data_IF_697635957022
#
_entry.id   IF_697635957022
#
_cell.length_a   1.000
_cell.length_b   1.000
_cell.length_c   1.000
_cell.angle_alpha   90.00
_cell.angle_beta   90.00
_cell.angle_gamma   90.00
#
_symmetry.space_group_name_H-M   'P 1'
#
loop_
_entity.id
_entity.type
_entity.pdbx_description
1 polymer ?
#
# COMPACT_ATOMS: atom_id res chain seq x y z
N UNK A 1 12.98 -18.16 -14.76
CA UNK A 1 12.01 -16.85 -14.57
C UNK A 1 12.21 -15.87 -15.75
N UNK A 2 11.39 -15.41 -16.50
CA UNK A 2 10.88 -14.22 -17.06
C UNK A 2 11.38 -12.93 -15.97
N UNK A 3 12.04 -12.18 -16.10
CA UNK A 3 12.06 -10.70 -15.30
C UNK A 3 10.85 -10.17 -14.85
N UNK A 4 9.81 -10.47 -15.71
CA UNK A 4 8.56 -10.51 -15.55
C UNK A 4 7.64 -10.33 -14.32
N UNK A 5 7.54 -11.89 -14.53
CA UNK A 5 7.28 -13.14 -13.49
C UNK A 5 7.69 -12.83 -12.22
N UNK A 6 8.59 -12.36 -11.71
CA UNK A 6 9.83 -11.89 -10.72
C UNK A 6 9.09 -10.43 -10.18
N UNK A 7 8.74 -9.53 -10.68
CA UNK A 7 8.32 -8.21 -10.60
C UNK A 7 7.08 -8.58 -10.61
N UNK A 8 5.82 -9.10 -10.73
CA UNK A 8 4.48 -9.50 -10.32
C UNK A 8 4.59 -9.87 -9.15
N UNK A 9 5.51 -11.42 -9.22
CA UNK A 9 5.14 -11.88 -7.90
C UNK A 9 5.84 -11.13 -6.48
N UNK A 10 6.92 -10.30 -6.47
CA UNK A 10 7.39 -9.20 -5.66
C UNK A 10 6.49 -8.63 -5.42
N UNK A 11 5.38 -7.63 -6.43
CA UNK A 11 4.60 -6.84 -5.99
C UNK A 11 3.37 -7.08 -5.24
N UNK A 12 3.02 -8.90 -5.65
CA UNK A 12 1.86 -9.17 -4.90
C UNK A 12 2.17 -9.85 -3.62
N UNK A 13 3.70 -10.73 -3.55
CA UNK A 13 3.66 -11.00 -1.89
C UNK A 13 4.06 -9.26 -1.20
N UNK A 14 4.46 -8.16 -1.44
CA UNK A 14 4.56 -7.12 -0.55
C UNK A 14 3.10 -6.51 -0.49
N UNK A 15 1.74 -6.30 -1.53
CA UNK A 15 0.83 -6.20 -1.06
C UNK A 15 0.47 -7.13 -0.15
N UNK A 16 0.15 -8.13 -0.33
CA UNK A 16 -0.11 -9.24 0.65
C UNK A 16 0.34 -8.86 2.11
N UNK A 17 1.66 -8.60 1.91
CA UNK A 17 2.26 -8.75 3.71
C UNK A 17 1.27 -7.24 4.18
N UNK A 18 1.78 -6.23 3.30
CA UNK A 18 0.98 -5.05 3.32
C UNK A 18 -0.50 -5.58 4.11
N UNK A 19 -1.54 -6.31 3.42
CA UNK A 19 -2.71 -6.20 3.55
C UNK A 19 -3.05 -7.42 5.20
N UNK A 20 -2.03 -8.05 5.31
CA UNK A 20 -2.04 -9.02 6.64
C UNK A 20 -1.66 -8.05 8.18
N UNK A 21 -0.59 -7.20 7.71
CA UNK A 21 -0.50 -5.95 8.57
C UNK A 21 -1.54 -5.02 8.66
N UNK A 22 -2.82 -4.75 7.85
CA UNK A 22 -3.91 -3.79 7.80
C UNK A 22 -4.35 -4.70 9.01
N UNK A 23 -4.91 -6.11 8.56
CA UNK A 23 -5.79 -6.89 9.03
C UNK A 23 -5.55 -7.07 10.78
N UNK A 24 -3.78 -6.81 11.04
CA UNK A 24 -3.58 -7.10 12.70
C UNK A 24 -3.71 -6.07 13.29
N UNK A 25 -3.64 -4.89 12.73
CA UNK A 25 -3.72 -3.12 13.02
C UNK A 25 -5.12 -3.38 13.28
N UNK A 26 -6.52 -3.69 12.85
CA UNK A 26 -7.73 -3.83 12.39
C UNK A 26 -7.87 -4.52 13.72
N UNK A 27 -7.63 -5.60 13.84
CA UNK A 27 -8.10 -6.15 15.15
C UNK A 27 -7.58 -5.84 16.38
N UNK A 28 -6.51 -5.81 16.56
CA UNK A 28 -6.42 -4.77 17.61
C UNK A 28 -6.74 -3.30 18.05
N UNK A 29 -7.18 -2.58 16.81
CA UNK A 29 -8.16 -1.48 16.86
C UNK A 29 -9.42 -1.57 17.42
N UNK A 30 -10.04 -3.21 16.79
CA UNK A 30 -11.56 -3.72 17.47
C UNK A 30 -11.61 -4.38 19.10
N UNK A 31 -10.23 -4.95 19.11
CA UNK A 31 -10.36 -5.17 20.69
C UNK A 31 -10.57 -3.89 22.18
N UNK A 32 -10.53 -2.51 21.63
CA UNK A 32 -10.95 -1.77 21.95
C UNK A 32 -12.42 -1.53 21.83
N UNK A 33 -12.58 0.06 22.02
CA UNK A 33 -13.76 0.59 21.40
C UNK A 33 -13.87 1.20 19.98
N UNK A 34 -13.82 0.65 19.18
CA UNK A 34 -13.72 0.58 17.45
C UNK A 34 -14.32 1.80 17.06
N UNK A 35 -13.64 2.43 16.49
CA UNK A 35 -13.83 3.56 15.68
C UNK A 35 -13.61 4.10 14.73
N UNK A 36 -14.31 3.64 13.70
CA UNK A 36 -13.76 3.72 12.21
C UNK A 36 -12.92 5.17 11.64
N UNK A 37 -13.75 6.56 12.43
CA UNK A 37 -12.78 7.63 12.02
C UNK A 37 -11.52 7.76 12.53
N UNK A 38 -11.35 6.99 13.46
CA UNK A 38 -10.49 7.11 14.57
C UNK A 38 -9.26 6.49 13.74
N UNK A 39 -9.60 5.13 13.28
CA UNK A 39 -8.55 3.85 12.54
C UNK A 39 -8.27 4.84 11.10
N UNK A 40 -9.39 4.88 9.95
CA UNK A 40 -9.48 5.82 9.12
C UNK A 40 -8.40 7.24 9.03
N UNK A 41 -8.39 7.95 10.34
CA UNK A 41 -7.17 9.36 10.24
C UNK A 41 -5.84 8.95 10.70
N UNK A 42 -5.48 7.54 10.48
CA UNK A 42 -3.94 7.21 10.75
C UNK A 42 -3.43 7.24 9.08
N UNK A 43 -2.81 8.60 8.94
CA UNK A 43 -1.89 8.62 7.70
C UNK A 43 -0.91 7.41 7.05
N UNK A 44 -0.94 6.67 8.49
CA UNK A 44 0.12 5.34 7.92
C UNK A 44 -0.89 4.12 7.23
N UNK A 45 -2.18 4.04 7.98
CA UNK A 45 -2.94 2.79 7.37
C UNK A 45 -3.34 3.21 6.11
N UNK A 46 -3.79 4.57 5.82
CA UNK A 46 -4.28 5.41 4.53
C UNK A 46 -3.01 4.78 3.17
N UNK A 47 -2.34 5.61 3.59
CA UNK A 47 -1.03 5.20 3.18
C UNK A 47 -0.95 3.70 2.33
N UNK A 48 -1.35 2.73 3.35
CA UNK A 48 -0.23 1.41 3.10
C UNK A 48 -1.93 0.64 2.47
N UNK A 49 -3.21 1.07 2.80
CA UNK A 49 -4.04 0.92 1.95
C UNK A 49 -3.56 1.57 0.22
N UNK A 50 -3.47 2.67 0.19
CA UNK A 50 -3.23 3.32 -1.04
C UNK A 50 -1.90 2.00 -2.22
N UNK A 51 -1.04 2.12 -1.37
CA UNK A 51 0.19 1.21 -1.82
C UNK A 51 -0.24 -0.51 -2.09
N UNK A 52 -0.73 -1.12 -1.14
CA UNK A 52 -1.21 -2.79 -1.59
C UNK A 52 -2.51 -2.34 -2.86
N UNK A 53 -3.54 -0.94 -2.59
CA UNK A 53 -4.49 -1.42 -3.38
C UNK A 53 -3.60 -0.79 -5.07
N UNK A 54 -2.60 -0.39 -5.31
CA UNK A 54 -1.90 -0.18 -6.38
C UNK A 54 -0.93 -1.23 -6.83
N UNK A 55 -0.47 -1.87 -5.64
CA UNK A 55 0.40 -3.11 -6.21
C UNK A 55 -0.54 -4.05 -6.79
N UNK A 56 -1.38 -4.88 -6.05
CA UNK A 56 -2.36 -5.50 -6.96
C UNK A 56 -3.10 -5.30 -7.85
N UNK A 57 -3.39 -3.78 -8.21
CA UNK A 57 -3.93 -3.25 -9.83
C UNK A 57 -2.91 -3.63 -10.59
N UNK A 58 -1.46 -3.01 -10.51
CA UNK A 58 -0.51 -3.57 -11.16
C UNK A 58 -0.07 -4.97 -11.81
N UNK A 59 -0.52 -5.55 -10.80
CA UNK A 59 0.14 -7.15 -10.66
C UNK A 59 -1.51 -8.01 -11.72
N UNK A 60 -2.69 -7.39 -11.68
CA UNK A 60 -3.66 -7.82 -12.81
C UNK A 60 -4.06 -7.00 -13.56
N UNK A 61 -3.07 -5.73 -14.41
CA UNK A 61 -3.27 -5.15 -15.06
C UNK A 61 -1.88 -5.94 -16.40
N UNK A 62 -2.53 -6.16 -17.82
CA UNK A 62 -1.61 -6.17 -18.76
C UNK A 62 0.00 -5.00 -19.40
N UNK A 63 0.87 -5.63 -19.36
CA UNK A 63 2.22 -4.93 -19.42
C UNK A 63 1.92 -3.75 -20.54
N UNK A 64 1.07 -4.33 -21.65
CA UNK A 64 1.00 -2.67 -22.48
C UNK A 64 0.12 -1.95 -22.14
N UNK A 65 -0.41 -1.72 -20.91
CA UNK A 65 -1.42 -0.58 -20.08
C UNK A 65 -0.62 0.29 -19.54
N UNK A 66 1.02 0.24 -19.68
CA UNK A 66 1.90 1.04 -18.81
C UNK A 66 1.66 2.84 -20.22
N UNK A 67 0.46 3.41 -19.34
CA UNK A 67 0.92 4.88 -19.91
C UNK A 67 1.25 6.07 -18.86
N UNK A 68 1.76 7.13 -19.25
CA UNK A 68 1.94 8.13 -18.05
C UNK A 68 1.65 8.74 -17.24
N UNK A 69 0.16 8.06 -17.29
CA UNK A 69 -0.77 8.49 -16.13
C UNK A 69 -0.70 7.24 -15.23
N UNK A 70 -0.56 6.04 -15.79
CA UNK A 70 -0.30 5.06 -14.67
C UNK A 70 1.15 5.20 -13.92
N UNK A 71 2.46 6.14 -14.79
CA UNK A 71 3.29 5.95 -14.14
C UNK A 71 3.88 7.42 -12.72
N UNK A 72 2.31 8.51 -13.55
CA UNK A 72 2.76 9.73 -12.26
C UNK A 72 1.70 9.14 -10.90
N UNK A 73 0.67 8.50 -11.36
CA UNK A 73 0.19 7.30 -10.22
C UNK A 73 0.76 6.83 -9.24
N UNK A 74 1.86 5.70 -9.84
CA UNK A 74 3.33 5.19 -9.30
C UNK A 74 3.88 6.06 -8.13
N UNK A 75 4.06 7.06 -9.02
CA UNK A 75 4.74 8.36 -8.46
C UNK A 75 4.20 8.71 -7.72
N UNK A 76 2.74 9.23 -7.48
CA UNK A 76 1.95 9.87 -6.62
C UNK A 76 2.17 8.50 -5.17
N UNK A 77 1.80 7.36 -5.48
CA UNK A 77 1.71 6.57 -4.36
C UNK A 77 3.21 6.31 -3.76
N UNK A 78 4.18 5.98 -4.05
CA UNK A 78 5.35 6.19 -3.83
C UNK A 78 5.64 7.28 -3.34
N UNK A 79 5.59 8.48 -3.32
CA UNK A 79 6.10 9.91 -3.24
C UNK A 79 4.91 9.52 -1.72
N UNK A 80 3.91 9.47 -1.77
CA UNK A 80 3.06 9.49 -0.05
C UNK A 80 3.41 8.38 1.25
N UNK A 81 3.77 7.25 0.39
CA UNK A 81 4.35 6.22 1.30
C UNK A 81 6.31 6.59 1.49
N UNK A 82 6.30 7.41 0.90
CA UNK A 82 8.19 8.54 1.38
C UNK A 82 7.64 9.08 2.37
N UNK A 83 6.18 9.89 2.09
CA UNK A 83 6.31 11.20 3.34
C UNK A 83 5.89 10.56 4.47
N UNK A 84 5.14 9.54 4.07
CA UNK A 84 4.24 8.75 5.58
C UNK A 84 5.66 8.02 6.16
N UNK A 85 6.54 7.51 5.68
CA UNK A 85 7.82 6.84 6.56
C UNK A 85 8.92 7.77 7.25
N UNK A 86 9.22 9.42 6.29
CA UNK A 86 9.83 10.50 6.71
C UNK A 86 9.15 10.85 8.34
N UNK A 87 7.40 10.49 8.23
CA UNK A 87 7.06 11.79 9.52
C UNK A 87 7.07 10.83 10.32
N UNK A 88 6.74 9.50 9.86
CA UNK A 88 6.80 8.52 11.09
C UNK A 88 8.10 8.23 11.82
N UNK A 89 9.56 8.17 10.99
CA UNK A 89 10.69 8.39 11.12
C UNK A 89 11.38 9.45 12.18
N UNK A 90 10.10 10.57 11.89
CA UNK A 90 10.53 11.73 12.93
C UNK A 90 9.95 12.69 13.96
N UNK A 91 8.83 11.84 13.93
CA UNK A 91 7.16 12.52 14.42
C UNK A 91 7.05 11.14 15.59
N UNK A 92 6.98 9.98 15.71
CA UNK A 92 6.69 9.10 16.08
C UNK A 92 7.58 8.11 16.34
#
# INVERSE_FOLDING_TARGET
>A
MSSRTGFAVARFVVALGILVALVFQFQHSVDGAFEAVNFFSFFTVLSNIAAAAFLLWEVARPPETQTPKVAAFRGAVTLYMAITALVYAVLL
#
